data_IF_029190629464
#
_entry.id   IF_029190629464
#
_cell.length_a   1.000
_cell.length_b   1.000
_cell.length_c   1.000
_cell.angle_alpha   90.00
_cell.angle_beta   90.00
_cell.angle_gamma   90.00
#
_symmetry.space_group_name_H-M   'P 1'
#
loop_
_entity.id
_entity.type
_entity.pdbx_description
1 polymer ?
#
# COMPACT_ATOMS: atom_id res chain seq x y z
N UNK A 1 0.83 31.22 11.28
CA UNK A 1 0.65 30.18 11.99
C UNK A 1 -0.35 29.01 11.03
N UNK A 2 -1.12 29.55 11.41
CA UNK A 2 -2.43 28.68 10.46
C UNK A 2 -2.27 28.33 9.26
N UNK A 3 -1.56 29.37 8.57
CA UNK A 3 -1.20 28.95 6.51
C UNK A 3 0.00 27.63 6.64
N UNK A 4 0.87 28.52 7.39
CA UNK A 4 2.41 27.64 7.95
C UNK A 4 1.62 26.01 7.89
N UNK A 5 0.84 26.05 8.58
CA UNK A 5 0.26 24.08 9.25
C UNK A 5 0.00 23.46 7.74
N UNK A 6 -1.20 23.87 7.37
CA UNK A 6 -2.01 23.70 6.44
C UNK A 6 -0.50 23.59 4.92
N UNK A 7 -0.20 24.59 4.97
CA UNK A 7 1.36 24.12 3.84
C UNK A 7 1.91 22.81 4.08
N UNK A 8 2.29 22.49 5.17
CA UNK A 8 3.04 21.48 5.47
C UNK A 8 2.21 20.21 5.90
N UNK A 9 1.09 20.36 6.22
CA UNK A 9 -0.03 19.29 5.70
C UNK A 9 -0.05 18.84 4.43
N UNK A 10 -0.64 19.77 3.39
CA UNK A 10 -0.46 19.43 1.92
C UNK A 10 0.73 18.86 0.84
N UNK A 11 1.76 19.19 1.77
CA UNK A 11 3.21 18.73 1.27
C UNK A 11 2.76 17.40 1.72
N UNK A 12 2.60 17.16 2.99
CA UNK A 12 2.62 15.53 3.60
C UNK A 12 1.68 14.72 2.53
N UNK A 13 0.31 14.96 2.67
CA UNK A 13 -0.80 14.41 1.72
C UNK A 13 0.06 14.28 0.35
N UNK A 14 0.74 15.01 -0.40
CA UNK A 14 1.37 15.53 -1.44
C UNK A 14 2.47 13.69 -1.90
N UNK A 15 3.28 13.71 -0.99
CA UNK A 15 4.29 12.86 -1.03
C UNK A 15 3.39 11.65 -0.41
N UNK A 16 2.63 11.36 0.21
CA UNK A 16 1.91 10.27 0.33
C UNK A 16 0.68 9.53 -1.13
N UNK A 17 0.69 10.85 -1.47
CA UNK A 17 0.09 10.43 -3.03
C UNK A 17 0.67 9.56 -3.91
N UNK A 18 2.03 10.27 -4.00
CA UNK A 18 2.95 9.73 -5.09
C UNK A 18 3.66 8.59 -4.35
N UNK A 19 3.73 8.25 -3.03
CA UNK A 19 3.82 6.80 -2.68
C UNK A 19 2.93 5.58 -2.91
N UNK A 20 1.58 6.41 -3.38
CA UNK A 20 0.77 5.44 -3.32
C UNK A 20 0.65 4.82 -4.98
N UNK A 21 1.15 5.73 -5.58
CA UNK A 21 0.97 5.80 -7.20
C UNK A 21 2.28 4.67 -7.66
N UNK A 22 3.29 4.87 -6.95
CA UNK A 22 4.51 3.57 -6.91
C UNK A 22 4.32 2.33 -6.82
N UNK A 23 3.60 2.32 -5.52
CA UNK A 23 2.63 0.55 -5.23
C UNK A 23 2.04 0.20 -6.16
N UNK A 24 0.86 0.91 -6.97
CA UNK A 24 -0.52 0.84 -8.31
C UNK A 24 0.61 -0.14 -9.37
N UNK A 25 1.82 0.69 -9.78
CA UNK A 25 2.55 0.61 -11.24
C UNK A 25 3.60 -0.58 -11.23
N UNK A 26 4.07 -1.22 -9.83
CA UNK A 26 4.36 -2.61 -9.33
C UNK A 26 3.92 -3.60 -9.71
N UNK A 27 2.45 -3.49 -9.31
CA UNK A 27 1.38 -4.35 -9.10
C UNK A 27 1.00 -5.01 -11.09
N UNK A 28 0.75 -4.04 -11.46
CA UNK A 28 0.18 -3.77 -13.25
C UNK A 28 1.29 -4.52 -13.59
N UNK A 29 2.94 -4.49 -13.55
CA UNK A 29 4.04 -5.67 -13.84
C UNK A 29 3.76 -6.79 -13.38
N UNK A 30 3.31 -7.19 -12.09
CA UNK A 30 3.30 -8.61 -12.00
C UNK A 30 2.43 -9.19 -12.06
N UNK A 31 0.79 -8.37 -13.02
CA UNK A 31 -0.18 -9.33 -13.22
C UNK A 31 -0.09 -9.61 -14.71
N UNK A 32 -0.60 -10.22 -15.66
CA UNK A 32 -1.08 -10.03 -16.98
C UNK A 32 -1.92 -9.69 -17.45
N UNK A 33 -2.19 -8.79 -18.69
CA UNK A 33 -2.49 -7.65 -19.37
C UNK A 33 -4.28 -8.15 -19.13
N UNK A 34 -4.65 -9.32 -18.82
CA UNK A 34 -6.07 -9.31 -18.99
C UNK A 34 -7.16 -9.25 -17.41
N UNK A 35 -6.24 -9.71 -16.64
CA UNK A 35 -6.36 -9.26 -14.93
C UNK A 35 -6.11 -8.20 -14.33
N UNK A 36 -4.70 -6.87 -15.23
CA UNK A 36 -4.05 -5.79 -14.46
C UNK A 36 -4.92 -4.93 -13.97
N UNK A 37 -6.37 -4.57 -14.37
CA UNK A 37 -6.40 -3.11 -13.99
C UNK A 37 -7.70 -4.05 -12.62
N UNK A 38 -8.05 -5.46 -12.47
CA UNK A 38 -9.05 -5.91 -11.09
C UNK A 38 -7.72 -6.06 -10.11
N UNK A 39 -7.17 -6.61 -10.46
CA UNK A 39 -5.87 -6.92 -9.48
C UNK A 39 -5.49 -5.58 -8.94
N UNK A 40 -4.65 -4.18 -9.77
CA UNK A 40 -4.54 -3.30 -9.44
C UNK A 40 -6.16 -2.79 -8.36
N UNK A 41 -6.90 -2.66 -8.83
CA UNK A 41 -8.46 -2.02 -8.46
C UNK A 41 -8.39 -3.13 -6.46
N UNK A 42 -8.47 -4.11 -6.69
CA UNK A 42 -8.39 -4.95 -5.26
C UNK A 42 -6.99 -4.97 -4.54
N UNK A 43 -6.17 -4.55 -5.30
CA UNK A 43 -4.55 -4.25 -4.01
C UNK A 43 -4.82 -2.80 -3.76
N UNK A 44 -5.74 -1.56 -4.31
CA UNK A 44 -5.63 -0.46 -4.05
C UNK A 44 -6.46 -0.71 -2.42
N UNK A 45 -8.12 -1.63 -3.00
CA UNK A 45 -8.90 -1.70 -2.08
C UNK A 45 -8.47 -2.50 -0.28
N UNK A 46 -7.48 -3.78 -1.00
CA UNK A 46 -7.18 -4.30 0.33
C UNK A 46 -5.96 -3.54 1.21
N UNK A 47 -5.20 -2.50 0.50
CA UNK A 47 -3.98 -1.55 1.24
C UNK A 47 -4.79 -0.49 1.91
N UNK A 48 -5.96 0.14 1.28
CA UNK A 48 -6.62 1.20 2.01
C UNK A 48 -7.29 0.64 3.05
N UNK A 49 -8.23 -0.66 2.73
CA UNK A 49 -8.90 -1.62 3.77
C UNK A 49 -8.19 -2.03 5.17
N UNK A 50 -7.14 -2.29 5.04
CA UNK A 50 -6.33 -2.72 6.31
C UNK A 50 -5.39 -1.39 6.53
N UNK A 51 -4.48 -0.95 5.84
CA UNK A 51 -3.74 -0.04 6.35
C UNK A 51 -4.20 1.30 6.23
N UNK A 52 -5.07 1.57 5.84
CA UNK A 52 -5.71 3.46 5.39
C UNK A 52 -6.97 3.35 5.92
N UNK A 53 -7.44 2.40 6.36
CA UNK A 53 -8.57 2.26 6.77
C UNK A 53 -9.27 1.78 8.24
N UNK A 54 -10.46 0.95 7.86
CA UNK A 54 -11.09 0.95 9.50
C UNK A 54 -10.08 0.19 10.51
N UNK A 55 -9.77 -0.89 9.87
CA UNK A 55 -9.04 -1.73 10.79
C UNK A 55 -7.73 -1.21 11.34
N UNK A 56 -7.29 -0.40 10.92
CA UNK A 56 -5.84 0.61 11.62
C UNK A 56 -6.75 1.45 12.52
N UNK A 57 -7.74 1.85 12.36
CA UNK A 57 -8.54 3.55 12.95
C UNK A 57 -8.73 2.66 14.13
N UNK A 58 -9.87 1.57 13.82
CA UNK A 58 -9.69 0.69 14.97
C UNK A 58 -8.62 -0.23 16.33
N UNK A 59 -7.60 -0.24 15.96
CA UNK A 59 -7.03 -0.36 16.50
C UNK A 59 -6.43 0.42 17.26
N UNK A 60 -5.89 1.41 16.93
CA UNK A 60 -5.22 3.36 17.19
C UNK A 60 -6.48 3.49 18.14
N UNK A 61 -7.65 3.71 17.75
CA UNK A 61 -8.42 4.21 19.01
C UNK A 61 -8.78 3.07 20.23
N UNK A 62 -8.99 1.87 19.73
CA UNK A 62 -8.96 1.41 20.91
C UNK A 62 -7.97 1.23 22.26
N UNK A 63 -6.50 0.99 20.84
CA UNK A 63 -5.08 1.20 22.17
C UNK A 63 -5.17 2.43 22.97
N UNK A 64 -5.57 3.75 22.01
CA UNK A 64 -5.54 5.17 22.96
C UNK A 64 -6.90 5.29 23.82
N UNK A 65 -7.98 4.10 23.78
CA UNK A 65 -8.68 3.89 25.17
C UNK A 65 -8.28 3.20 26.05
N UNK A 66 -7.48 2.55 26.02
CA UNK A 66 -7.06 1.21 27.17
C UNK A 66 -5.38 2.12 27.49
N UNK A 67 -4.92 2.58 26.70
CA UNK A 67 -3.62 3.48 27.65
C UNK A 67 -3.82 4.70 28.23
N UNK A 68 -5.42 5.27 28.14
CA UNK A 68 -6.17 6.15 29.02
C UNK A 68 -5.28 7.67 28.24
N UNK A 69 -5.68 7.72 27.12
CA UNK A 69 -5.07 9.11 26.37
C UNK A 69 -3.94 9.42 25.24
N UNK A 70 -4.17 9.93 24.28
CA UNK A 70 -3.26 9.88 22.97
C UNK A 70 -1.36 10.22 23.65
N UNK A 71 -1.02 10.65 24.32
CA UNK A 71 0.21 11.22 24.94
C UNK A 71 0.85 9.99 25.52
N UNK A 72 0.18 9.23 25.86
CA UNK A 72 0.63 7.61 26.57
C UNK A 72 0.58 6.19 25.42
N UNK A 73 -0.19 6.90 24.22
CA UNK A 73 0.06 5.59 23.16
C UNK A 73 0.87 6.35 21.99
N UNK A 74 0.98 7.25 21.95
CA UNK A 74 1.66 8.00 20.76
C UNK A 74 3.44 7.37 20.55
N UNK A 75 3.93 7.10 21.65
CA UNK A 75 5.78 5.85 21.78
C UNK A 75 5.25 4.85 21.08
N UNK A 76 3.52 3.79 21.03
CA UNK A 76 3.85 2.89 20.61
C UNK A 76 2.85 2.88 19.40
N UNK A 77 2.26 4.14 18.57
CA UNK A 77 1.98 4.12 17.75
C UNK A 77 2.69 4.60 16.62
N UNK A 78 3.82 5.49 16.90
CA UNK A 78 5.13 5.83 16.05
C UNK A 78 5.95 4.29 16.18
N UNK A 79 6.26 3.81 17.07
CA UNK A 79 6.74 2.36 16.68
C UNK A 79 5.93 1.49 15.83
N UNK A 80 4.82 0.95 16.24
CA UNK A 80 4.19 0.27 15.08
C UNK A 80 4.11 1.19 13.71
N UNK A 81 3.92 1.84 13.20
CA UNK A 81 4.34 2.97 11.99
C UNK A 81 5.56 2.43 11.40
N UNK A 82 6.96 2.52 12.58
CA UNK A 82 7.90 2.50 11.86
C UNK A 82 8.20 1.07 11.23
N UNK A 83 7.46 0.19 12.73
CA UNK A 83 7.82 -1.49 11.98
C UNK A 83 6.84 -1.84 10.71
N UNK A 84 5.82 -1.61 10.34
CA UNK A 84 5.40 -1.13 8.72
C UNK A 84 6.34 -0.90 8.17
N UNK A 85 7.25 0.67 8.12
CA UNK A 85 7.71 1.69 6.67
C UNK A 85 9.21 0.02 6.65
N UNK A 86 10.03 -0.06 7.69
CA UNK A 86 10.74 -1.62 7.83
C UNK A 86 10.41 -2.39 6.96
N UNK A 87 9.14 -3.16 7.55
CA UNK A 87 8.90 -4.27 6.75
C UNK A 87 8.62 -3.74 5.76
N UNK A 88 7.86 -2.87 5.15
CA UNK A 88 7.43 -2.30 3.54
C UNK A 88 8.65 -2.07 2.66
N UNK A 89 9.98 -1.84 3.48
CA UNK A 89 11.03 -1.67 2.52
C UNK A 89 12.03 -3.09 2.53
N UNK A 90 11.93 -3.64 3.67
CA UNK A 90 12.65 -4.98 3.65
C UNK A 90 11.64 -5.77 2.07
N UNK A 91 10.31 -5.72 2.53
CA UNK A 91 9.89 -6.34 1.00
C UNK A 91 10.21 -5.39 -0.38
N UNK A 92 10.02 -4.11 -0.76
CA UNK A 92 10.36 -3.70 -1.71
C UNK A 92 12.04 -4.63 -2.26
N UNK A 93 12.70 -4.48 -1.11
CA UNK A 93 14.03 -5.12 -1.61
C UNK A 93 14.16 -6.28 -1.80
N UNK A 94 13.41 -7.05 -1.40
CA UNK A 94 13.46 -8.65 -1.99
C UNK A 94 12.74 -8.42 -3.29
N UNK A 95 11.92 -7.55 -3.42
CA UNK A 95 11.22 -7.52 -4.74
C UNK A 95 12.04 -7.45 -6.08
N UNK A 96 11.69 -8.59 -7.17
CA UNK A 96 12.38 -8.44 -8.33
C UNK A 96 11.77 -7.01 -9.30
N UNK A 97 12.69 -6.95 -9.63
CA UNK A 97 12.70 -5.97 -10.58
C UNK A 97 12.12 -6.34 -11.98
N UNK A 98 10.89 -5.67 -12.39
CA UNK A 98 10.20 -6.20 -13.60
C UNK A 98 10.05 -5.07 -14.66
N UNK A 99 10.67 -4.19 -14.53
CA UNK A 99 11.11 -2.84 -15.45
C UNK A 99 11.87 -3.90 -16.81
N UNK A 100 11.33 -3.74 -17.68
CA UNK A 100 11.91 -4.25 -19.18
C UNK A 100 11.20 -5.83 -19.41
N UNK A 101 10.40 -6.11 -18.57
CA UNK A 101 9.89 -7.82 -18.57
C UNK A 101 8.45 -7.06 -19.94
N UNK A 102 8.63 -8.06 -21.15
CA UNK A 102 7.64 -7.58 -21.79
C UNK A 102 6.21 -8.66 -21.53
N UNK A 103 5.15 -7.86 -20.86
CA UNK A 103 3.84 -8.60 -20.34
C UNK A 103 2.93 -9.54 -21.46
N UNK A 104 3.07 -8.91 -22.65
CA UNK A 104 2.73 -9.73 -23.78
C UNK A 104 3.30 -11.00 -24.14
N UNK A 105 4.58 -11.52 -23.59
CA UNK A 105 5.08 -12.79 -24.14
C UNK A 105 5.16 -13.80 -22.86
N UNK A 106 4.21 -13.29 -21.82
CA UNK A 106 3.69 -13.97 -20.72
C UNK A 106 2.65 -14.91 -21.00
N UNK A 107 2.28 -16.44 -20.35
CA UNK A 107 1.33 -17.12 -20.91
C UNK A 107 0.41 -16.70 -20.11
N UNK A 108 -1.06 -16.49 -21.22
CA UNK A 108 -2.15 -16.32 -20.76
C UNK A 108 -3.13 -17.18 -19.95
N UNK A 109 -3.59 -16.59 -18.56
CA UNK A 109 -4.43 -17.67 -17.96
C UNK A 109 -5.37 -18.60 -18.96
N UNK A 110 -5.45 -18.02 -20.06
CA UNK A 110 -6.86 -18.24 -21.36
C UNK A 110 -6.08 -19.12 -22.21
N UNK A 111 -4.47 -19.19 -22.47
CA UNK A 111 -4.23 -19.70 -23.67
C UNK A 111 -3.89 -21.14 -22.90
N UNK A 112 -3.60 -21.25 -21.97
CA UNK A 112 -3.44 -22.45 -21.11
C UNK A 112 -4.59 -23.24 -20.79
N UNK A 113 -5.92 -22.54 -20.67
CA UNK A 113 -7.18 -23.31 -20.72
C UNK A 113 -7.62 -23.90 -21.75
N UNK A 114 -6.94 -23.10 -22.82
CA UNK A 114 -7.94 -23.17 -24.80
C UNK A 114 -6.92 -24.70 -24.89
N UNK A 115 -5.35 -24.73 -24.37
CA UNK A 115 -4.45 -25.88 -24.53
C UNK A 115 -5.01 -27.30 -24.06
N UNK A 116 -5.77 -27.25 -22.88
CA UNK A 116 -6.55 -28.18 -22.11
C UNK A 116 -7.25 -28.83 -22.58
N UNK A 117 -8.55 -28.18 -23.40
CA UNK A 117 -9.45 -28.75 -23.72
C UNK A 117 -9.39 -29.05 -25.35
#
# INVERSE_FOLDING_TARGET
MTTLIMTIEAIVYLVALIGNSALTNLFVEYFPTEIRYSASSLVYQIGNGIYGGVTISFIYTSLIASLGGILKSIEIIVLATIGVAIISLIATLLSKETKDVDLASVPTLFSSEAKNR
#
